data_IF_972462611960
#
_entry.id   IF_972462611960
#
_cell.length_a   1.000
_cell.length_b   1.000
_cell.length_c   1.000
_cell.angle_alpha   90.00
_cell.angle_beta   90.00
_cell.angle_gamma   90.00
#
_symmetry.space_group_name_H-M   'P 1'
#
loop_
_entity.id
_entity.type
_entity.pdbx_description
1 polymer ?
#
# COMPACT_ATOMS: atom_id res chain seq x y z
N UNK A 1 -3.79 32.70 -20.04
CA UNK A 1 -3.06 31.10 -20.44
C UNK A 1 -3.20 32.16 -21.51
N UNK A 2 -2.24 31.41 -22.68
CA UNK A 2 -1.99 31.64 -24.31
C UNK A 2 -3.21 30.87 -24.95
N UNK A 3 -4.06 31.53 -25.87
CA UNK A 3 -5.13 30.85 -26.79
C UNK A 3 -4.50 29.50 -27.42
N UNK A 4 -2.91 29.79 -28.25
CA UNK A 4 -2.05 28.62 -28.59
C UNK A 4 -1.92 27.74 -27.79
N UNK A 5 -1.83 27.65 -26.51
CA UNK A 5 -1.27 26.57 -25.83
C UNK A 5 -2.54 25.32 -25.93
N UNK A 6 -4.05 26.18 -25.61
CA UNK A 6 -5.19 25.42 -25.41
C UNK A 6 -5.55 24.81 -26.57
N UNK A 7 -5.38 25.20 -27.75
CA UNK A 7 -5.25 24.89 -29.34
C UNK A 7 -4.37 23.62 -29.65
N UNK A 8 -3.12 23.46 -29.15
CA UNK A 8 -2.38 22.35 -29.36
C UNK A 8 -3.17 21.32 -28.71
N UNK A 9 -3.51 21.27 -27.33
CA UNK A 9 -4.09 20.16 -26.48
C UNK A 9 -5.39 19.59 -27.81
N UNK A 10 -6.54 21.04 -27.83
CA UNK A 10 -7.06 20.54 -28.82
C UNK A 10 -7.09 19.40 -29.86
N UNK A 11 -6.17 20.23 -30.97
CA UNK A 11 -5.72 19.39 -32.02
C UNK A 11 -5.00 17.86 -31.86
N UNK A 12 -4.14 18.17 -31.00
CA UNK A 12 -3.91 16.73 -30.58
C UNK A 12 -4.61 15.68 -30.10
N UNK A 13 -5.53 16.04 -29.86
CA UNK A 13 -6.56 15.16 -28.97
C UNK A 13 -7.35 14.28 -30.28
N UNK A 14 -7.85 15.26 -31.37
CA UNK A 14 -8.62 15.37 -32.54
C UNK A 14 -7.76 13.99 -33.07
N UNK A 15 -6.71 15.29 -33.90
CA UNK A 15 -5.37 14.12 -34.49
C UNK A 15 -5.08 12.39 -33.93
N UNK A 16 -5.37 12.52 -32.73
CA UNK A 16 -4.57 11.08 -31.98
C UNK A 16 -6.25 10.45 -31.94
N UNK A 17 -7.19 10.38 -31.96
CA UNK A 17 -8.95 10.01 -32.42
C UNK A 17 -8.44 9.14 -33.64
N UNK A 18 -8.31 10.35 -34.78
CA UNK A 18 -8.13 9.58 -35.58
C UNK A 18 -6.91 8.68 -36.60
N UNK A 19 -5.93 9.30 -35.86
CA UNK A 19 -4.25 8.35 -36.63
C UNK A 19 -4.01 6.94 -35.17
N UNK A 20 -4.09 6.94 -34.54
CA UNK A 20 -4.30 5.68 -33.69
C UNK A 20 -4.65 4.57 -34.06
N UNK A 21 -3.65 3.53 -34.65
CA UNK A 21 -4.27 2.32 -35.06
C UNK A 21 -3.87 1.33 -34.57
N UNK A 22 -3.66 0.42 -33.87
CA UNK A 22 -3.82 -0.72 -33.09
C UNK A 22 -2.85 -2.04 -33.23
N UNK A 23 -2.71 -1.40 -34.95
CA UNK A 23 -1.49 -2.87 -35.40
C UNK A 23 0.10 -2.09 -35.52
N UNK A 24 0.12 -1.20 -35.23
CA UNK A 24 1.80 -0.32 -35.84
C UNK A 24 2.19 -0.09 -34.49
N UNK A 25 3.52 -0.46 -34.46
CA UNK A 25 4.42 -0.93 -32.74
C UNK A 25 5.04 1.49 -33.26
N UNK A 26 5.02 1.16 -34.34
CA UNK A 26 5.64 2.61 -34.52
C UNK A 26 5.04 3.63 -34.47
N UNK A 27 3.65 3.57 -34.67
CA UNK A 27 2.20 4.83 -34.00
C UNK A 27 2.52 4.74 -32.64
N UNK A 28 2.96 3.59 -31.84
CA UNK A 28 2.69 4.06 -30.32
C UNK A 28 3.67 4.89 -29.92
N UNK A 29 4.80 4.26 -30.47
CA UNK A 29 5.97 5.45 -30.07
C UNK A 29 5.88 6.47 -30.45
N UNK A 30 5.32 6.72 -31.40
CA UNK A 30 4.82 8.22 -32.30
C UNK A 30 4.28 9.07 -30.78
N UNK A 31 2.88 7.75 -30.40
CA UNK A 31 1.91 8.53 -29.70
C UNK A 31 2.42 9.15 -28.76
N UNK A 32 3.21 8.29 -27.87
CA UNK A 32 4.18 7.78 -26.47
C UNK A 32 4.81 9.25 -26.76
N UNK A 33 5.94 9.94 -27.84
CA UNK A 33 6.43 11.11 -28.21
C UNK A 33 6.09 12.33 -27.81
N UNK A 34 4.71 12.18 -28.97
CA UNK A 34 3.98 13.77 -29.03
C UNK A 34 3.18 13.91 -27.52
N UNK A 35 2.65 12.38 -26.55
CA UNK A 35 2.29 12.64 -25.44
C UNK A 35 3.29 13.70 -24.48
N UNK A 36 4.54 12.95 -24.36
CA UNK A 36 5.55 13.52 -23.76
C UNK A 36 5.93 15.09 -23.88
N UNK A 37 5.91 15.41 -25.23
CA UNK A 37 6.26 16.82 -26.03
C UNK A 37 4.54 17.71 -25.35
N UNK A 38 3.70 16.89 -25.47
CA UNK A 38 2.57 18.17 -24.93
C UNK A 38 2.47 18.37 -24.07
N UNK A 39 3.07 17.29 -22.85
CA UNK A 39 3.15 17.39 -21.03
C UNK A 39 4.64 17.60 -20.51
N UNK A 40 5.31 18.15 -21.29
CA UNK A 40 6.40 18.74 -21.07
C UNK A 40 7.21 17.66 -19.93
N UNK A 41 7.42 16.76 -20.63
CA UNK A 41 7.64 15.25 -19.38
C UNK A 41 8.74 14.77 -20.04
N UNK A 42 9.96 14.12 -18.80
CA UNK A 42 10.97 13.95 -19.09
C UNK A 42 11.00 12.47 -20.15
N UNK A 43 12.13 12.52 -20.74
CA UNK A 43 11.49 11.15 -22.12
C UNK A 43 12.95 10.09 -21.23
N UNK A 44 12.21 8.86 -21.09
CA UNK A 44 12.78 7.84 -20.73
C UNK A 44 13.98 7.75 -21.33
N UNK A 45 14.63 6.59 -20.30
CA UNK A 45 16.14 6.01 -21.09
C UNK A 45 15.97 5.35 -22.30
N UNK A 46 17.24 5.46 -22.75
CA UNK A 46 17.26 5.32 -24.55
C UNK A 46 16.84 3.99 -24.72
N UNK A 47 17.45 2.97 -23.33
CA UNK A 47 17.10 1.61 -23.36
C UNK A 47 15.46 1.02 -23.01
N UNK A 48 15.05 1.59 -22.53
CA UNK A 48 13.68 1.60 -22.08
C UNK A 48 12.87 2.25 -23.35
N UNK A 49 12.53 3.07 -23.68
CA UNK A 49 12.00 3.65 -24.88
C UNK A 49 11.03 2.77 -25.17
N UNK A 50 11.27 1.67 -25.86
CA UNK A 50 10.63 0.87 -26.70
C UNK A 50 9.25 -0.07 -25.58
N UNK A 51 9.84 0.11 -24.31
CA UNK A 51 9.10 -0.95 -23.52
C UNK A 51 7.54 0.71 -23.30
N UNK A 52 8.30 1.62 -23.48
CA UNK A 52 7.13 2.59 -22.69
C UNK A 52 5.72 2.84 -23.82
N UNK A 53 5.98 2.41 -24.82
CA UNK A 53 5.51 2.69 -26.17
C UNK A 53 3.88 1.57 -25.72
N UNK A 54 3.90 0.90 -24.88
CA UNK A 54 2.71 0.00 -24.29
C UNK A 54 1.32 0.50 -24.27
N UNK A 55 0.31 0.18 -24.96
CA UNK A 55 -0.93 1.00 -24.94
C UNK A 55 -2.14 0.99 -23.30
N UNK A 56 -1.03 0.31 -22.80
CA UNK A 56 -1.91 0.82 -21.39
C UNK A 56 -0.89 2.10 -20.68
N UNK A 57 0.07 2.35 -20.84
CA UNK A 57 0.94 3.29 -20.80
C UNK A 57 0.40 4.75 -21.24
N UNK A 58 -0.01 4.44 -22.61
CA UNK A 58 -0.17 5.87 -23.43
C UNK A 58 -2.18 6.09 -22.95
N UNK A 59 -2.59 4.79 -22.95
CA UNK A 59 -4.21 5.17 -21.87
C UNK A 59 -3.90 6.03 -20.93
N UNK A 60 -3.09 5.69 -19.96
CA UNK A 60 -2.59 6.20 -18.90
C UNK A 60 -2.21 8.07 -19.11
N UNK A 61 -1.93 8.11 -19.67
CA UNK A 61 -0.62 9.62 -20.14
C UNK A 61 -2.21 10.19 -20.79
N UNK A 62 -2.66 9.15 -21.59
CA UNK A 62 -3.81 10.79 -22.43
C UNK A 62 -4.94 10.30 -21.17
N UNK A 63 -5.25 10.44 -20.32
CA UNK A 63 -6.43 10.82 -19.59
C UNK A 63 -5.46 11.46 -18.21
N UNK A 64 -4.06 11.63 -18.28
CA UNK A 64 -3.32 12.84 -17.53
C UNK A 64 -3.52 14.34 -18.32
N UNK A 65 -2.92 13.49 -19.63
CA UNK A 65 -3.19 15.00 -20.89
C UNK A 65 -4.45 15.53 -20.90
N UNK A 66 -5.82 14.97 -20.53
CA UNK A 66 -7.19 15.26 -20.33
C UNK A 66 -7.15 16.31 -18.82
N UNK A 67 -6.73 15.60 -17.75
CA UNK A 67 -6.50 16.06 -16.70
C UNK A 67 -5.51 17.51 -16.30
N UNK A 68 -4.87 17.69 -17.29
CA UNK A 68 -4.16 18.65 -17.29
C UNK A 68 -4.76 20.51 -16.80
N UNK A 69 -3.92 20.89 -15.63
CA UNK A 69 -4.07 21.77 -15.39
C UNK A 69 -4.56 23.30 -16.00
N UNK A 70 -3.79 22.76 -17.02
CA UNK A 70 -3.78 24.38 -18.40
C UNK A 70 -5.57 23.76 -18.93
N UNK A 71 -6.23 22.71 -18.96
CA UNK A 71 -8.04 22.35 -19.44
C UNK A 71 -8.33 22.93 -18.72
N UNK A 72 -9.49 23.53 -18.63
CA UNK A 72 -10.75 24.38 -18.45
C UNK A 72 -11.48 22.87 -18.54
N UNK A 73 -12.52 23.31 -16.98
CA UNK A 73 -13.78 22.13 -17.26
C UNK A 73 -14.59 22.05 -18.82
N UNK A 74 -14.95 23.26 -19.53
CA UNK A 74 -15.28 23.14 -20.42
C UNK A 74 -14.88 22.24 -21.77
N UNK A 75 -13.60 22.78 -21.33
CA UNK A 75 -12.41 21.86 -22.51
C UNK A 75 -12.41 20.33 -22.61
N UNK A 76 -12.68 19.99 -21.05
CA UNK A 76 -12.34 18.51 -20.89
C UNK A 76 -13.63 17.81 -21.45
N UNK A 77 -14.97 18.44 -20.91
CA UNK A 77 -16.06 18.01 -21.60
C UNK A 77 -15.72 17.77 -23.25
N UNK A 78 -15.41 18.97 -23.91
CA UNK A 78 -15.55 19.17 -25.23
C UNK A 78 -14.47 17.93 -25.65
N UNK A 79 -13.23 17.73 -25.15
CA UNK A 79 -12.37 16.67 -25.49
C UNK A 79 -12.74 15.49 -24.99
N UNK A 80 -13.33 15.01 -23.99
CA UNK A 80 -14.25 13.49 -23.46
C UNK A 80 -13.99 12.93 -24.64
N UNK A 81 -15.01 12.66 -25.78
CA UNK A 81 -15.70 12.31 -27.05
C UNK A 81 -14.33 11.74 -27.75
N UNK A 82 -13.04 12.84 -27.81
CA UNK A 82 -12.28 12.07 -28.81
C UNK A 82 -11.07 11.58 -27.78
N UNK A 83 -10.94 11.51 -27.02
CA UNK A 83 -9.99 10.36 -25.89
C UNK A 83 -11.33 9.39 -25.61
N UNK A 84 -12.39 8.87 -25.69
CA UNK A 84 -12.92 7.89 -25.87
C UNK A 84 -13.11 6.95 -27.08
N UNK A 85 -12.77 7.82 -28.08
CA UNK A 85 -12.77 7.51 -29.55
C UNK A 85 -11.11 6.68 -29.76
N UNK A 86 -10.34 7.33 -29.22
CA UNK A 86 -8.92 6.64 -28.89
C UNK A 86 -8.53 5.47 -28.23
N UNK A 87 -9.47 6.10 -26.66
CA UNK A 87 -9.35 4.94 -26.23
C UNK A 87 -9.73 3.24 -26.49
N UNK A 88 -11.00 3.77 -27.11
CA UNK A 88 -11.27 2.20 -27.79
C UNK A 88 -10.82 1.64 -28.83
N UNK A 89 -9.57 2.32 -29.18
CA UNK A 89 -8.79 1.84 -30.35
C UNK A 89 -7.56 1.56 -29.34
N UNK A 90 -6.84 1.83 -28.38
CA UNK A 90 -6.08 0.68 -27.51
C UNK A 90 -6.68 -0.21 -26.86
N UNK A 91 -5.91 -1.71 -27.47
CA UNK A 91 -6.73 -2.77 -26.80
C UNK A 91 -6.88 -3.02 -25.52
N UNK A 92 -7.64 -3.63 -24.91
CA UNK A 92 -8.15 -3.87 -23.38
C UNK A 92 -7.67 -5.19 -23.61
N UNK A 93 -6.12 -5.39 -23.34
CA UNK A 93 -5.73 -6.98 -22.39
C UNK A 93 -6.55 -6.75 -21.05
N UNK A 94 -7.05 -7.53 -20.60
CA UNK A 94 -7.74 -7.95 -19.39
C UNK A 94 -6.26 -8.86 -19.16
N UNK A 95 -5.27 -8.13 -18.13
CA UNK A 95 -4.53 -8.08 -17.52
C UNK A 95 -5.13 -9.44 -16.20
N UNK A 96 -4.21 -10.03 -16.43
CA UNK A 96 -4.75 -11.74 -14.94
C UNK A 96 -3.59 -10.75 -13.18
N UNK A 97 -2.93 -10.04 -13.82
CA UNK A 97 -2.07 -9.71 -13.29
C UNK A 97 -1.80 -7.81 -12.84
N UNK A 98 -1.60 -7.05 -12.05
CA UNK A 98 -0.97 -5.71 -12.16
C UNK A 98 0.51 -5.96 -11.20
N UNK A 99 1.16 -4.75 -11.70
CA UNK A 99 2.27 -4.72 -10.39
C UNK A 99 2.12 -3.06 -9.90
N UNK A 100 2.06 -3.19 -8.96
CA UNK A 100 2.19 -1.59 -7.87
C UNK A 100 3.73 -1.48 -7.56
N UNK A 101 3.81 -0.74 -7.82
CA UNK A 101 4.99 0.38 -7.29
C UNK A 101 5.01 1.51 -6.81
N UNK A 102 5.22 1.75 -5.29
CA UNK A 102 5.34 2.70 -4.59
C UNK A 102 6.61 3.08 -3.86
N UNK A 103 6.60 4.18 -3.37
CA UNK A 103 7.76 5.45 -3.02
C UNK A 103 7.10 5.37 -1.16
N UNK A 104 7.69 5.24 -0.38
CA UNK A 104 7.30 4.95 1.24
C UNK A 104 7.32 6.66 1.51
N UNK A 105 6.97 6.97 2.51
CA UNK A 105 6.89 8.31 3.63
C UNK A 105 8.36 8.48 4.29
N UNK A 106 8.87 9.51 4.36
CA UNK A 106 10.49 9.50 5.01
C UNK A 106 9.66 9.10 6.69
N UNK A 107 8.35 9.47 7.23
CA UNK A 107 8.01 9.23 8.51
C UNK A 107 8.14 7.80 8.91
N UNK A 108 8.17 6.87 7.97
CA UNK A 108 8.82 5.41 8.28
C UNK A 108 10.05 5.05 8.98
N UNK A 109 10.33 4.09 9.76
CA UNK A 109 12.16 3.54 9.94
C UNK A 109 12.20 2.15 8.58
N UNK A 110 12.84 2.24 7.83
CA UNK A 110 12.97 1.05 7.07
C UNK A 110 14.16 0.05 7.30
N UNK A 111 14.23 -0.86 6.73
CA UNK A 111 15.26 -1.60 6.55
C UNK A 111 16.58 -1.29 5.11
N UNK A 112 17.76 -1.27 5.95
CA UNK A 112 18.64 -0.36 5.29
C UNK A 112 19.37 -1.58 4.07
N UNK A 113 18.58 -2.33 3.68
CA UNK A 113 18.93 -3.70 2.65
C UNK A 113 17.87 -3.46 1.63
N UNK A 114 17.95 -4.50 0.74
CA UNK A 114 16.86 -4.89 -0.53
C UNK A 114 16.14 -6.10 -0.13
N UNK A 115 14.97 -6.45 0.21
CA UNK A 115 13.90 -7.34 0.63
C UNK A 115 13.77 -7.95 -0.60
N UNK A 116 13.85 -9.19 -0.60
CA UNK A 116 13.36 -9.75 -2.18
C UNK A 116 12.49 -11.07 -2.14
N UNK A 117 11.08 -11.65 -2.26
CA UNK A 117 10.48 -12.48 -1.74
C UNK A 117 9.37 -12.91 -2.53
N UNK A 118 9.43 -14.06 -3.27
CA UNK A 118 8.18 -14.09 -4.06
C UNK A 118 7.75 -12.79 -4.87
N UNK A 119 6.60 -12.25 -4.58
CA UNK A 119 5.93 -11.05 -5.49
C UNK A 119 5.91 -9.66 -5.21
N UNK A 120 7.21 -9.38 -4.08
CA UNK A 120 7.47 -8.48 -3.41
C UNK A 120 9.00 -8.38 -3.43
N UNK A 121 9.24 -6.76 -3.36
CA UNK A 121 10.41 -6.47 -3.94
C UNK A 121 10.62 -4.68 -2.89
N UNK A 122 11.73 -4.88 -2.09
CA UNK A 122 12.05 -3.99 -1.35
C UNK A 122 13.23 -3.40 -1.60
N UNK A 123 13.26 -1.94 -2.37
CA UNK A 123 15.01 -2.03 -2.60
C UNK A 123 15.02 -0.14 -1.90
N UNK A 124 16.50 0.49 -2.11
CA UNK A 124 16.77 1.72 -1.88
C UNK A 124 17.06 2.19 -2.90
N UNK A 125 16.42 3.25 -3.51
CA UNK A 125 17.12 3.77 -5.02
C UNK A 125 16.89 5.09 -4.73
N UNK A 126 18.21 5.88 -4.88
CA UNK A 126 18.70 7.34 -4.17
C UNK A 126 18.25 7.89 -3.10
N UNK A 127 18.17 6.64 -2.20
CA UNK A 127 18.02 6.72 -0.66
C UNK A 127 16.41 7.28 -0.46
N UNK A 128 15.73 6.31 -1.16
CA UNK A 128 14.32 6.37 -1.46
C UNK A 128 14.00 5.04 -1.24
N UNK A 129 12.81 4.64 0.31
CA UNK A 129 12.45 3.23 0.13
C UNK A 129 11.12 3.08 -0.94
N UNK A 130 11.44 1.98 -1.63
CA UNK A 130 10.60 1.62 -2.52
C UNK A 130 10.34 0.20 -2.44
N UNK A 131 8.79 -0.07 -2.99
CA UNK A 131 8.06 -1.29 -2.86
C UNK A 131 7.77 -1.75 -4.09
N UNK A 132 8.00 -2.55 -4.91
CA UNK A 132 7.00 -2.98 -6.04
C UNK A 132 6.91 -4.68 -5.54
N UNK A 133 5.09 -4.72 -6.04
CA UNK A 133 4.68 -5.84 -5.44
C UNK A 133 3.72 -6.41 -7.18
N UNK A 134 3.72 -7.80 -7.34
CA UNK A 134 3.20 -8.27 -8.29
C UNK A 134 1.87 -9.20 -7.70
N UNK A 135 0.86 -8.30 -8.16
CA UNK A 135 -1.07 -8.98 -7.55
C UNK A 135 -1.82 -9.41 -8.85
N UNK A 136 -2.54 -10.12 -7.89
CA UNK A 136 -3.78 -10.75 -8.71
C UNK A 136 -4.83 -9.72 -9.22
N UNK A 137 -4.95 -9.14 -9.90
CA UNK A 137 -6.77 -8.23 -9.83
C UNK A 137 -7.94 -9.53 -9.83
N UNK A 138 -8.20 -10.32 -9.97
CA UNK A 138 -9.42 -10.86 -9.38
C UNK A 138 -9.42 -10.93 -7.91
N UNK A 139 -8.41 -10.44 -7.03
CA UNK A 139 -8.25 -10.77 -5.53
C UNK A 139 -8.19 -9.15 -5.17
N UNK A 140 -7.17 -8.38 -5.57
CA UNK A 140 -7.00 -7.20 -5.14
C UNK A 140 -7.94 -6.28 -5.19
N UNK A 141 -9.35 -6.66 -6.63
CA UNK A 141 -10.03 -5.49 -6.88
C UNK A 141 -11.55 -5.73 -5.98
N UNK A 142 -11.58 -6.99 -5.56
CA UNK A 142 -13.49 -6.87 -4.87
C UNK A 142 -13.19 -6.58 -3.84
N UNK A 143 -11.72 -5.71 -2.99
CA UNK A 143 -11.59 -5.05 -1.87
C UNK A 143 -11.91 -3.86 -1.63
N UNK A 144 -11.62 -2.97 -3.12
CA UNK A 144 -11.40 -1.79 -3.10
C UNK A 144 -12.52 -1.01 -3.09
N UNK A 145 -13.64 -1.35 -3.00
CA UNK A 145 -15.01 -0.39 -3.11
C UNK A 145 -15.39 -1.37 -1.13
N UNK A 146 -15.06 -2.35 -0.81
CA UNK A 146 -15.93 -3.07 0.14
C UNK A 146 -15.05 -3.78 1.70
N UNK A 147 -13.30 -3.27 1.68
CA UNK A 147 -12.88 -3.57 2.98
C UNK A 147 -11.65 -2.66 3.55
N UNK A 148 -11.94 -3.17 4.89
CA UNK A 148 -10.97 -1.98 5.59
C UNK A 148 -9.63 -1.84 4.65
N UNK A 149 -9.55 -2.90 4.28
CA UNK A 149 -7.88 -2.54 3.55
C UNK A 149 -7.34 -2.72 2.05
N UNK A 150 -8.42 -1.49 1.97
CA UNK A 150 -8.54 -0.23 0.76
C UNK A 150 -7.18 0.11 -0.06
N UNK A 151 -6.49 0.83 1.23
CA UNK A 151 -5.16 1.76 0.98
C UNK A 151 -4.23 0.46 0.62
N UNK A 152 -3.80 -0.63 0.62
CA UNK A 152 -2.51 -1.95 0.19
C UNK A 152 -3.13 -2.51 -0.65
N UNK A 153 -2.95 -3.02 -1.39
CA UNK A 153 -2.15 -4.79 -1.90
C UNK A 153 -2.10 -5.43 -0.50
N UNK A 154 -2.49 -6.54 -1.31
CA UNK A 154 -2.45 -7.87 -0.19
C UNK A 154 -0.88 -8.02 0.15
N UNK A 155 -0.41 -8.20 -0.61
CA UNK A 155 1.64 -8.23 -1.11
C UNK A 155 2.35 -7.79 -0.16
N UNK A 156 1.56 -6.27 -0.01
CA UNK A 156 2.34 -4.80 0.58
C UNK A 156 2.03 -4.72 2.04
N UNK A 157 0.62 -5.14 1.97
CA UNK A 157 0.72 -5.62 3.79
C UNK A 157 0.91 -6.88 4.07
N UNK A 158 1.69 -7.79 3.56
CA UNK A 158 2.46 -8.93 4.15
C UNK A 158 3.77 -8.53 4.08
N UNK A 159 4.25 -7.63 2.87
CA UNK A 159 5.50 -7.62 3.23
C UNK A 159 5.44 -6.94 4.38
N UNK A 160 4.87 -5.51 4.71
CA UNK A 160 5.09 -4.38 5.83
C UNK A 160 4.05 -5.74 7.28
N UNK A 161 3.77 -6.15 7.78
CA UNK A 161 3.91 -7.34 8.43
C UNK A 161 4.96 -8.00 8.94
N UNK A 162 5.45 -8.53 7.81
CA UNK A 162 6.43 -9.31 8.12
C UNK A 162 7.79 -8.68 8.83
N UNK A 163 7.93 -7.59 8.05
CA UNK A 163 8.95 -6.62 8.42
C UNK A 163 9.00 -6.40 9.86
N UNK A 164 7.88 -5.96 9.97
CA UNK A 164 6.71 -5.22 11.44
C UNK A 164 7.27 -5.84 12.71
N UNK A 165 6.94 -7.49 12.38
CA UNK A 165 6.70 -8.62 13.34
C UNK A 165 8.58 -9.45 13.71
N UNK A 166 9.34 -8.99 12.36
CA UNK A 166 10.46 -9.83 12.76
C UNK A 166 11.84 -8.50 13.50
N UNK A 167 11.19 -7.04 13.73
CA UNK A 167 11.94 -6.32 14.15
C UNK A 167 12.38 -6.57 15.79
N UNK A 168 13.35 -7.33 16.60
CA UNK A 168 13.36 -6.90 17.97
C UNK A 168 13.58 -5.85 18.78
N UNK A 169 12.83 -5.53 19.39
CA UNK A 169 13.35 -3.73 20.34
C UNK A 169 13.64 -2.95 19.21
N UNK A 170 13.77 -3.10 18.07
CA UNK A 170 13.81 -1.84 16.97
C UNK A 170 12.25 -1.81 16.41
N UNK A 171 11.88 -0.20 16.11
CA UNK A 171 10.49 0.25 15.26
C UNK A 171 11.34 0.23 13.64
N UNK A 172 10.74 -1.26 13.02
CA UNK A 172 10.94 -0.86 12.13
C UNK A 172 9.47 -1.26 11.26
N UNK A 173 9.33 0.02 10.68
CA UNK A 173 8.34 0.20 9.74
C UNK A 173 7.71 0.80 8.56
N UNK A 174 6.84 0.23 7.89
CA UNK A 174 6.60 0.68 6.66
C UNK A 174 5.59 2.35 6.19
N UNK A 175 5.92 3.21 6.33
CA UNK A 175 4.97 4.06 6.20
C UNK A 175 4.62 4.11 4.54
N UNK A 176 3.25 4.08 4.24
CA UNK A 176 2.40 4.82 3.19
C UNK A 176 1.99 5.40 3.15
N UNK A 177 1.53 5.64 1.88
CA UNK A 177 0.84 7.17 1.67
C UNK A 177 -0.24 6.30 0.52
N UNK A 178 -1.45 7.51 0.14
CA UNK A 178 -2.38 6.99 -0.46
C UNK A 178 -1.62 7.55 -2.14
N UNK A 179 -0.69 8.54 -2.16
CA UNK A 179 -0.71 8.91 -3.14
C UNK A 179 0.74 9.05 -3.86
N UNK A 180 1.66 8.33 -3.13
CA UNK A 180 3.13 7.32 -3.91
C UNK A 180 3.27 6.37 -4.62
N UNK A 181 2.52 6.34 -5.66
CA UNK A 181 1.35 4.82 -5.71
C UNK A 181 2.16 5.05 -7.42
N UNK A 182 1.88 4.29 -8.15
CA UNK A 182 1.50 4.01 -9.72
C UNK A 182 1.45 2.22 -9.85
N UNK A 183 0.09 2.20 -10.97
CA UNK A 183 -0.03 0.55 -10.97
C UNK A 183 -0.08 0.52 -12.80
N UNK A 184 0.82 -0.66 -13.28
CA UNK A 184 0.77 -1.02 -14.54
C UNK A 184 0.60 -2.51 -14.52
N UNK A 185 -0.13 -2.53 -15.71
CA UNK A 185 -0.10 -4.12 -16.22
C UNK A 185 1.10 -5.34 -16.24
N UNK A 186 0.89 -6.39 -16.06
CA UNK A 186 1.70 -7.50 -16.15
C UNK A 186 2.72 -8.08 -17.41
N UNK A 187 1.53 -7.41 -18.15
CA UNK A 187 1.85 -7.76 -19.93
C UNK A 187 3.30 -6.68 -20.26
N UNK A 188 3.30 -5.64 -19.67
CA UNK A 188 4.10 -4.64 -20.04
C UNK A 188 5.27 -4.67 -19.02
N UNK A 189 5.18 -5.22 -18.03
CA UNK A 189 6.49 -5.28 -17.22
C UNK A 189 7.39 -6.72 -17.43
N UNK A 190 6.34 -7.82 -18.00
CA UNK A 190 6.82 -9.61 -18.18
C UNK A 190 7.88 -9.29 -18.95
N UNK A 191 7.86 -8.65 -20.33
CA UNK A 191 8.89 -8.22 -21.32
C UNK A 191 9.89 -7.42 -20.68
N UNK A 192 10.09 -6.26 -19.77
CA UNK A 192 11.28 -5.89 -20.06
C UNK A 192 12.47 -7.04 -19.07
N UNK A 193 13.73 -7.11 -19.55
CA UNK A 193 14.89 -7.60 -18.58
C UNK A 193 14.93 -7.52 -16.98
N UNK A 194 14.52 -8.35 -16.42
CA UNK A 194 14.95 -7.79 -14.46
C UNK A 194 16.04 -6.91 -14.11
N UNK A 195 16.90 -6.89 -14.77
CA UNK A 195 17.65 -5.54 -14.09
C UNK A 195 17.55 -4.40 -14.49
N UNK A 196 16.36 -4.46 -15.53
CA UNK A 196 15.61 -2.80 -15.70
C UNK A 196 14.28 -2.52 -15.05
N UNK A 197 13.61 -3.82 -14.56
CA UNK A 197 12.39 -3.07 -13.90
C UNK A 197 12.28 -2.30 -13.37
N UNK A 198 13.26 -1.93 -12.21
CA UNK A 198 12.87 -1.39 -11.29
C UNK A 198 13.19 0.04 -11.75
N UNK A 199 14.33 0.02 -12.66
CA UNK A 199 14.00 1.76 -13.34
C UNK A 199 13.38 1.73 -14.07
N UNK A 200 12.43 1.00 -14.67
CA UNK A 200 11.58 1.53 -15.71
C UNK A 200 9.92 1.62 -14.69
N UNK A 201 10.22 1.20 -13.76
CA UNK A 201 9.25 1.60 -12.97
C UNK A 201 9.18 2.63 -11.58
N UNK A 202 10.02 3.37 -12.03
CA UNK A 202 10.90 4.54 -11.61
C UNK A 202 10.49 5.47 -12.38
N UNK A 203 11.19 5.23 -14.09
CA UNK A 203 10.75 6.53 -15.03
C UNK A 203 9.50 6.55 -14.86
N UNK A 204 8.19 5.39 -15.20
CA UNK A 204 6.87 4.97 -15.34
C UNK A 204 6.12 6.02 -13.98
N UNK A 205 6.62 5.81 -12.85
CA UNK A 205 6.47 6.55 -11.87
C UNK A 205 6.14 8.73 -12.03
N UNK A 206 7.79 8.46 -11.94
CA UNK A 206 8.02 9.90 -12.57
C UNK A 206 7.12 10.56 -13.85
N UNK A 207 7.41 9.84 -14.89
CA UNK A 207 5.93 10.74 -15.72
C UNK A 207 4.58 10.26 -14.79
N UNK A 208 4.08 9.91 -14.05
CA UNK A 208 2.99 10.19 -13.60
C UNK A 208 2.33 10.54 -12.12
N UNK A 209 3.58 11.03 -11.61
CA UNK A 209 3.57 12.09 -10.37
C UNK A 209 3.65 13.25 -10.35
N UNK A 210 3.74 13.78 -11.65
CA UNK A 210 3.26 14.98 -11.78
C UNK A 210 1.41 15.50 -11.87
N UNK A 211 0.73 14.52 -12.29
CA UNK A 211 -0.63 14.64 -12.69
C UNK A 211 -1.92 14.46 -10.70
N UNK A 212 -2.04 15.23 -10.87
CA UNK A 212 -3.51 15.18 -9.95
C UNK A 212 -4.36 14.75 -10.36
N UNK A 213 -4.92 13.46 -9.98
CA UNK A 213 -6.30 12.75 -10.25
C UNK A 213 -7.42 13.88 -10.15
N UNK A 214 -7.94 14.21 -11.27
CA UNK A 214 -9.35 14.98 -11.20
C UNK A 214 -10.25 14.50 -9.40
N UNK A 215 -10.36 15.53 -8.89
CA UNK A 215 -11.15 15.58 -7.29
C UNK A 215 -10.19 15.76 -6.84
N UNK A 216 -9.31 15.26 -6.52
CA UNK A 216 -7.87 15.42 -5.69
C UNK A 216 -7.64 16.62 -5.46
N UNK A 217 -7.64 17.70 -4.48
CA UNK A 217 -6.77 18.62 -3.98
C UNK A 217 -5.31 18.61 -4.44
N UNK A 218 -4.92 19.65 -5.23
CA UNK A 218 -3.51 19.64 -5.31
C UNK A 218 -2.87 19.72 -4.40
N UNK A 219 -2.91 20.08 -3.53
CA UNK A 219 -1.90 20.10 -2.13
C UNK A 219 -1.95 19.01 -1.69
N UNK A 220 -3.10 18.46 -1.84
CA UNK A 220 -2.90 16.78 -1.14
C UNK A 220 -1.69 15.97 -1.68
N UNK A 221 -1.19 16.05 -2.82
CA UNK A 221 0.50 15.31 -3.10
C UNK A 221 1.23 16.14 -2.67
N UNK A 222 1.97 15.89 -1.59
CA UNK A 222 3.05 16.43 -0.74
C UNK A 222 3.99 16.05 -1.89
N UNK A 223 5.21 16.60 -2.59
CA UNK A 223 6.02 16.38 -3.34
C UNK A 223 7.24 15.07 -2.39
N UNK A 224 7.53 14.41 -3.32
CA UNK A 224 9.09 13.33 -2.22
C UNK A 224 9.92 14.17 -1.98
N UNK A 225 9.61 13.55 -0.75
CA UNK A 225 10.71 14.29 0.62
C UNK A 225 12.03 14.07 -0.40
N UNK A 226 13.00 14.85 0.23
CA UNK A 226 14.23 15.16 0.37
C UNK A 226 14.76 13.63 0.87
N UNK A 227 16.08 12.70 0.29
CA UNK A 227 16.53 11.69 0.93
C UNK A 227 16.85 11.61 2.13
N UNK A 228 17.21 12.71 2.26
CA UNK A 228 18.11 13.25 4.11
C UNK A 228 16.87 12.76 5.12
N UNK A 229 15.51 12.87 4.49
CA UNK A 229 14.65 13.14 5.96
C UNK A 229 14.05 11.35 6.14
N UNK A 230 14.55 10.41 5.17
CA UNK A 230 14.73 9.32 5.20
C UNK A 230 15.26 8.60 6.12
N UNK A 231 14.59 7.31 7.41
CA UNK A 231 15.27 6.72 8.52
C UNK A 231 15.63 5.12 7.84
N UNK A 232 16.89 5.12 7.87
CA UNK A 232 17.15 3.50 7.78
C UNK A 232 17.80 2.99 9.09
N UNK A 233 17.61 1.38 8.82
CA UNK A 233 18.67 0.86 10.14
C UNK A 233 18.80 -0.47 9.66
N UNK A 234 20.01 -1.02 10.45
CA UNK A 234 20.52 -2.48 10.38
C UNK A 234 19.29 -3.66 10.23
N UNK A 235 18.88 -4.03 8.95
CA UNK A 235 17.74 -5.08 9.62
C UNK A 235 18.62 -6.70 9.18
N UNK A 236 20.05 -6.39 8.68
CA UNK A 236 20.65 -7.89 8.67
C UNK A 236 20.31 -9.23 9.66
N UNK A 237 20.47 -8.63 10.88
CA UNK A 237 20.13 -9.81 11.97
C UNK A 237 18.81 -10.37 11.61
N UNK A 238 17.45 -9.63 11.39
CA UNK A 238 16.29 -10.06 11.11
C UNK A 238 15.92 -10.43 9.68
N UNK A 239 16.74 -10.88 8.79
CA UNK A 239 16.50 -11.22 7.67
C UNK A 239 15.41 -13.10 7.51
N UNK A 240 16.42 -13.96 8.31
CA UNK A 240 15.17 -14.87 8.60
C UNK A 240 14.64 -14.57 8.96
N UNK A 241 14.16 -14.57 10.27
CA UNK A 241 12.67 -14.42 11.15
C UNK A 241 11.82 -13.88 9.99
N UNK A 242 11.99 -12.45 9.22
CA UNK A 242 11.50 -11.61 7.72
C UNK A 242 10.89 -12.75 6.77
N UNK A 243 12.19 -13.41 6.09
CA UNK A 243 11.65 -14.68 5.31
C UNK A 243 10.51 -15.93 5.97
N UNK A 244 10.85 -16.34 7.32
CA UNK A 244 9.68 -17.61 8.29
C UNK A 244 8.52 -16.85 7.82
N UNK A 245 8.84 -15.37 8.67
CA UNK A 245 7.07 -14.79 9.18
C UNK A 245 6.31 -14.61 7.14
N UNK A 246 7.06 -13.88 6.31
CA UNK A 246 6.90 -13.90 5.03
C UNK A 246 6.13 -15.00 4.44
N UNK A 247 6.87 -15.85 4.76
CA UNK A 247 6.59 -17.55 3.61
C UNK A 247 5.17 -17.76 4.12
N UNK A 248 5.05 -17.47 5.58
CA UNK A 248 3.76 -18.20 6.74
C UNK A 248 2.42 -17.40 6.52
N UNK A 249 2.64 -15.98 6.09
CA UNK A 249 1.30 -14.72 6.03
C UNK A 249 0.78 -15.45 4.56
N UNK A 250 -0.49 -15.83 4.79
CA UNK A 250 -1.47 -16.47 3.55
C UNK A 250 -2.29 -15.18 3.12
N UNK A 251 -2.14 -14.45 1.35
CA UNK A 251 -2.85 -13.63 0.76
C UNK A 251 -4.29 -13.68 0.73
N UNK A 252 -5.02 -15.17 0.96
CA UNK A 252 -6.55 -15.69 1.24
C UNK A 252 -7.06 -15.91 2.11
N UNK A 253 -6.10 -15.42 3.26
CA UNK A 253 -7.05 -15.84 4.87
C UNK A 253 -7.63 -14.31 5.45
N UNK A 254 -8.54 -13.77 5.21
CA UNK A 254 -9.14 -12.65 5.63
C UNK A 254 -9.33 -12.13 6.80
N UNK A 255 -9.68 -13.11 7.97
CA UNK A 255 -9.23 -12.84 9.26
C UNK A 255 -7.12 -12.62 9.47
N UNK A 256 -6.38 -13.15 8.63
CA UNK A 256 -5.02 -12.75 8.76
C UNK A 256 -4.83 -11.83 8.44
N UNK A 257 -5.31 -11.17 7.56
CA UNK A 257 -4.84 -9.99 6.38
C UNK A 257 -5.79 -8.65 7.35
N UNK A 258 -6.89 -9.12 7.79
CA UNK A 258 -7.40 -7.98 8.46
C UNK A 258 -6.63 -7.63 10.20
N UNK A 259 -6.63 -8.02 10.70
CA UNK A 259 -5.60 -8.34 12.07
C UNK A 259 -4.41 -7.78 11.50
N UNK A 260 -3.05 -8.33 10.69
CA UNK A 260 -2.42 -7.90 9.98
C UNK A 260 -2.74 -6.21 9.72
N UNK A 261 -3.50 -5.69 8.87
CA UNK A 261 -3.94 -4.33 8.52
C UNK A 261 -3.66 -3.45 9.81
N UNK A 262 -4.92 -4.12 11.13
CA UNK A 262 -4.71 -3.05 12.47
C UNK A 262 -3.56 -2.84 12.83
N UNK A 263 -2.44 -4.10 12.63
CA UNK A 263 -1.30 -4.20 13.34
C UNK A 263 -0.36 -2.90 12.73
N UNK A 264 -0.10 -2.97 11.22
CA UNK A 264 0.51 -2.01 10.45
C UNK A 264 -0.15 -0.74 10.53
N UNK A 265 -1.37 -0.70 10.97
CA UNK A 265 -1.90 1.05 10.23
C UNK A 265 -2.16 1.36 12.25
N UNK A 266 -1.71 0.32 13.30
CA UNK A 266 -1.85 1.12 14.41
C UNK A 266 -0.24 1.79 14.86
N UNK A 267 0.67 0.97 14.62
CA UNK A 267 1.93 1.73 14.57
C UNK A 267 2.27 3.04 13.79
N UNK A 268 1.53 3.24 12.43
CA UNK A 268 1.82 4.11 11.27
C UNK A 268 0.56 5.44 12.14
N UNK A 269 -0.31 5.21 13.03
CA UNK A 269 -0.76 6.17 13.46
C UNK A 269 -0.02 6.82 14.74
N UNK A 270 0.18 5.92 15.59
CA UNK A 270 1.16 5.67 16.73
C UNK A 270 2.19 7.53 16.14
N UNK A 271 3.02 7.06 14.93
CA UNK A 271 4.06 7.97 14.69
C UNK A 271 3.38 9.69 14.04
N UNK A 272 1.71 9.30 14.32
CA UNK A 272 1.35 10.71 14.03
C UNK A 272 0.39 11.01 15.65
N UNK A 273 1.28 11.68 16.36
CA UNK A 273 1.07 12.31 17.40
C UNK A 273 -0.92 13.08 18.09
N UNK A 274 -1.40 12.97 17.03
CA UNK A 274 -2.83 13.78 16.80
C UNK A 274 -4.19 12.03 16.85
N UNK A 275 -3.26 10.84 16.16
CA UNK A 275 -3.92 9.96 16.17
C UNK A 275 -4.07 8.95 17.22
N UNK A 276 -3.38 9.12 18.62
CA UNK A 276 -3.14 8.47 19.30
C UNK A 276 -3.81 7.35 19.83
N UNK A 277 -5.11 8.16 20.11
CA UNK A 277 -6.60 7.18 20.05
C UNK A 277 -7.06 6.11 19.42
N UNK A 278 -6.70 6.32 17.94
CA UNK A 278 -6.80 5.62 16.94
C UNK A 278 -5.84 4.28 16.81
N UNK A 279 -4.71 4.62 16.79
CA UNK A 279 -3.39 3.86 17.17
C UNK A 279 -3.91 2.67 17.88
N UNK A 280 -3.95 2.89 19.22
CA UNK A 280 -4.42 1.88 20.63
C UNK A 280 -6.03 1.79 20.09
N UNK A 281 -6.80 2.11 19.12
CA UNK A 281 -7.92 1.32 19.14
C UNK A 281 -7.90 0.11 18.10
N UNK A 282 -7.21 0.80 17.09
CA UNK A 282 -6.12 -0.05 16.31
C UNK A 282 -5.14 -1.55 16.80
N UNK A 283 -4.76 -1.68 17.41
CA UNK A 283 -3.69 -2.66 18.67
C UNK A 283 -4.67 -2.95 19.41
N UNK A 284 -6.11 -2.82 19.74
CA UNK A 284 -7.02 -3.73 20.54
C UNK A 284 -8.20 -4.51 19.83
N UNK A 285 -8.25 -4.20 18.56
CA UNK A 285 -8.87 -5.08 16.91
C UNK A 285 -8.02 -6.14 16.60
N UNK A 286 -6.65 -6.02 16.63
CA UNK A 286 -5.21 -6.22 16.25
C UNK A 286 -5.57 -7.48 17.44
N UNK A 287 -5.28 -7.11 18.78
CA UNK A 287 -5.22 -8.58 20.15
C UNK A 287 -6.62 -9.18 19.61
N UNK A 288 -7.70 -8.94 19.49
CA UNK A 288 -9.18 -9.36 19.28
C UNK A 288 -8.92 -10.52 18.23
N UNK A 289 -8.12 -9.96 16.92
CA UNK A 289 -7.88 -10.79 15.60
C UNK A 289 -7.11 -11.62 16.20
N UNK A 290 -6.33 -11.60 16.48
CA UNK A 290 -4.78 -12.83 17.15
C UNK A 290 -5.65 -13.80 18.36
N UNK A 291 -6.66 -13.37 18.80
CA UNK A 291 -6.98 -14.44 20.00
C UNK A 291 -7.75 -15.32 18.93
N UNK A 292 -8.74 -14.75 17.67
CA UNK A 292 -9.12 -15.60 16.72
C UNK A 292 -8.74 -16.38 15.84
N UNK A 293 -7.38 -15.77 15.49
CA UNK A 293 -6.60 -16.52 14.89
C UNK A 293 -6.24 -17.53 15.28
N UNK A 294 -6.14 -17.51 16.97
CA UNK A 294 -5.73 -18.39 17.85
C UNK A 294 -6.37 -19.25 18.03
N UNK A 295 -7.69 -19.07 18.27
CA UNK A 295 -8.78 -19.67 18.17
C UNK A 295 -8.96 -21.20 17.10
N UNK A 296 -9.07 -20.12 16.04
CA UNK A 296 -9.12 -21.24 14.35
C UNK A 296 -8.02 -21.87 14.07
N UNK A 297 -6.61 -21.90 14.42
CA UNK A 297 -5.62 -22.35 14.82
C UNK A 297 -5.78 -23.73 15.75
N UNK A 298 -6.45 -23.50 16.50
CA UNK A 298 -7.00 -24.86 17.47
C UNK A 298 -8.41 -25.24 17.33
N UNK A 299 -8.96 -25.06 16.29
CA UNK A 299 -9.86 -25.90 15.62
C UNK A 299 -11.39 -25.95 15.95
N UNK A 300 -11.52 -24.34 16.63
CA UNK A 300 -12.63 -23.64 16.82
C UNK A 300 -12.81 -22.33 15.41
N UNK A 301 -13.94 -22.20 14.63
CA UNK A 301 -14.03 -21.69 13.90
C UNK A 301 -15.29 -20.28 13.80
N UNK A 302 -16.04 -20.55 15.64
CA UNK A 302 -16.94 -19.75 15.73
C UNK A 302 -16.94 -17.74 15.62
N UNK A 303 -16.79 -17.27 15.71
CA UNK A 303 -17.48 -15.86 15.39
C UNK A 303 -17.31 -15.26 16.24
N UNK A 304 -17.66 -16.20 18.01
CA UNK A 304 -17.25 -15.57 19.44
C UNK A 304 -16.07 -15.97 20.00
N UNK A 305 -15.19 -15.68 20.65
CA UNK A 305 -14.45 -15.25 21.19
C UNK A 305 -14.54 -17.13 22.44
N UNK A 306 -14.02 -17.97 22.52
CA UNK A 306 -13.79 -19.12 23.11
C UNK A 306 -12.77 -18.73 23.84
N UNK A 307 -13.08 -18.17 25.21
CA UNK A 307 -12.03 -18.36 26.54
C UNK A 307 -11.89 -19.10 26.66
N UNK A 308 -12.75 -20.15 27.29
CA UNK A 308 -11.99 -21.84 27.94
C UNK A 308 -11.09 -21.93 27.26
N UNK A 309 -11.55 -22.19 25.20
CA UNK A 309 -10.45 -22.41 24.80
C UNK A 309 -9.08 -21.94 24.57
N UNK A 310 -9.18 -20.68 25.24
CA UNK A 310 -7.97 -19.60 24.91
C UNK A 310 -7.05 -19.54 26.34
N UNK A 311 -7.71 -19.88 27.19
CA UNK A 311 -7.36 -20.14 28.20
C UNK A 311 -6.56 -21.28 28.24
N UNK A 312 -6.90 -22.55 27.93
CA UNK A 312 -6.02 -23.86 28.01
C UNK A 312 -5.06 -23.65 27.13
N UNK A 313 -5.26 -22.69 25.87
CA UNK A 313 -3.78 -22.46 25.07
C UNK A 313 -3.00 -21.31 25.34
N UNK A 314 -3.43 -20.49 25.80
CA UNK A 314 -2.04 -19.94 26.71
C UNK A 314 -2.01 -20.43 27.89
N UNK A 315 -2.42 -21.15 28.84
CA UNK A 315 -1.96 -21.94 29.97
C UNK A 315 -0.96 -23.01 29.78
N UNK A 316 -0.94 -23.56 28.10
CA UNK A 316 -0.14 -25.03 28.08
C UNK A 316 1.08 -24.54 26.72
N UNK A 317 0.48 -23.45 26.15
CA UNK A 317 1.72 -23.27 24.99
C UNK A 317 2.44 -21.43 25.10
N UNK A 318 2.23 -21.19 26.06
CA UNK A 318 2.75 -19.44 26.32
C UNK A 318 3.28 -19.50 27.59
N UNK A 319 4.18 -18.91 27.94
CA UNK A 319 5.04 -18.98 29.82
C UNK A 319 4.35 -17.53 30.01
N UNK A 320 3.73 -17.65 31.21
CA UNK A 320 2.90 -16.85 32.33
C UNK A 320 1.40 -16.67 31.65
N UNK A 321 1.22 -17.50 30.17
CA UNK A 321 -0.16 -17.35 29.60
C UNK A 321 -1.48 -16.81 30.26
N UNK A 322 -1.57 -17.21 31.18
CA UNK A 322 -2.77 -17.49 32.39
C UNK A 322 -2.56 -15.16 32.55
N UNK A 323 -1.54 -14.98 33.19
CA UNK A 323 -1.78 -13.78 33.47
C UNK A 323 -1.84 -12.74 31.97
N UNK A 324 -1.07 -13.01 30.93
CA UNK A 324 -0.91 -12.27 30.07
C UNK A 324 -2.56 -12.20 29.58
N UNK A 325 -3.14 -13.56 29.58
CA UNK A 325 -4.97 -13.08 28.83
C UNK A 325 -5.87 -12.80 30.13
N UNK A 326 -5.40 -12.75 30.93
CA UNK A 326 -6.08 -11.74 32.09
C UNK A 326 -5.84 -10.31 31.69
N UNK A 327 -4.56 -9.69 31.87
CA UNK A 327 -4.05 -8.61 31.03
C UNK A 327 -4.93 -8.30 29.86
N UNK A 328 -5.04 -9.03 28.92
CA UNK A 328 -5.76 -8.83 27.13
C UNK A 328 -6.87 -8.23 27.26
N UNK A 329 -7.74 -9.32 28.73
CA UNK A 329 -9.06 -8.68 28.88
C UNK A 329 -9.49 -7.76 29.54
N UNK A 330 -8.54 -7.18 30.66
CA UNK A 330 -8.70 -5.96 30.92
C UNK A 330 -8.59 -4.73 30.05
N UNK A 331 -8.31 -4.52 29.38
CA UNK A 331 -7.79 -4.18 28.03
C UNK A 331 -8.89 -3.89 27.26
N UNK A 332 -9.83 -5.02 27.15
CA UNK A 332 -11.17 -4.72 26.40
C UNK A 332 -11.87 -3.25 27.20
N UNK A 333 -11.88 -3.11 28.60
CA UNK A 333 -12.72 -2.14 28.64
C UNK A 333 -12.21 -0.97 29.04
N UNK A 334 -10.86 -0.95 28.36
CA UNK A 334 -10.22 0.65 28.31
C UNK A 334 -10.67 0.32 26.47
N UNK A 335 -10.85 -0.42 25.80
CA UNK A 335 -11.40 -0.16 24.47
C UNK A 335 -12.55 0.23 24.31
N UNK A 336 -13.49 -0.13 25.01
CA UNK A 336 -15.17 0.19 25.53
C UNK A 336 -14.65 1.73 25.34
N UNK A 337 -14.53 2.46 26.68
CA UNK A 337 -14.62 3.75 26.70
C UNK A 337 -14.10 4.57 25.66
N UNK A 338 -12.45 3.98 24.71
CA UNK A 338 -12.31 4.73 23.60
C UNK A 338 -13.05 4.40 22.72
N UNK A 339 -13.95 3.72 22.52
CA UNK A 339 -14.62 3.81 21.27
C UNK A 339 -16.24 3.86 21.24
N UNK A 340 -16.64 3.35 22.29
CA UNK A 340 -18.16 4.23 23.00
C UNK A 340 -18.14 5.18 24.23
N UNK A 341 -18.57 6.15 23.94
CA UNK A 341 -18.85 7.17 25.06
C UNK A 341 -19.93 6.63 26.24
N UNK A 342 -19.60 6.45 27.89
CA UNK A 342 -20.36 5.64 28.15
C UNK A 342 -21.43 5.98 28.90
N UNK A 343 -22.43 5.80 28.98
CA UNK A 343 -23.50 6.24 29.35
C UNK A 343 -23.55 7.47 30.84
N UNK A 344 -22.47 6.70 31.74
CA UNK A 344 -22.42 7.82 32.52
C UNK A 344 -21.70 8.62 32.45
N UNK A 345 -21.21 9.44 31.69
CA UNK A 345 -20.08 10.09 30.98
C UNK A 345 -20.63 11.49 30.45
N UNK A 346 -21.53 10.90 29.41
CA UNK A 346 -22.50 11.47 28.68
C UNK A 346 -21.49 12.77 28.18
N UNK A 347 -22.07 13.67 28.20
CA UNK A 347 -20.84 15.02 27.44
C UNK A 347 -19.79 15.34 27.81
N UNK A 348 -18.78 14.17 28.91
CA UNK A 348 -17.74 14.94 30.13
C UNK A 348 -16.75 13.39 28.77
N UNK A 349 -17.19 12.54 28.18
CA UNK A 349 -16.61 12.04 27.32
C UNK A 349 -15.12 12.16 27.79
N UNK A 350 -13.77 11.73 28.06
CA UNK A 350 -12.33 12.01 27.70
C UNK A 350 -11.95 10.47 28.15
N UNK A 351 -11.34 10.19 27.28
CA UNK A 351 -11.15 8.94 27.26
C UNK A 351 -9.38 8.86 27.41
N UNK A 352 -9.13 8.26 28.38
CA UNK A 352 -7.66 8.41 28.86
C UNK A 352 -6.51 7.53 27.76
N UNK A 353 -5.57 7.52 27.10
CA UNK A 353 -5.21 7.32 26.53
C UNK A 353 -2.79 7.46 27.38
N UNK A 354 -3.05 6.57 27.66
CA UNK A 354 -1.73 6.49 27.99
C UNK A 354 -0.52 6.10 26.85
N UNK A 355 1.05 6.14 26.74
CA UNK A 355 1.38 5.69 25.98
C UNK A 355 2.47 4.51 26.12
N UNK A 356 2.51 4.03 27.47
CA UNK A 356 2.78 2.86 27.89
C UNK A 356 2.12 1.59 27.51
N UNK A 357 0.62 1.58 27.44
CA UNK A 357 -0.59 0.67 27.08
C UNK A 357 -0.71 0.54 25.29
N UNK A 358 -0.10 1.01 24.80
CA UNK A 358 0.31 1.46 23.27
C UNK A 358 1.32 0.68 22.89
N UNK A 359 2.20 0.24 23.47
CA UNK A 359 3.54 0.00 23.88
C UNK A 359 3.90 -1.19 24.19
N UNK A 360 2.85 -2.00 25.45
CA UNK A 360 2.42 -3.13 25.51
C UNK A 360 1.92 -3.70 24.69
N UNK A 361 0.94 -3.61 24.13
CA UNK A 361 -0.58 -4.13 23.99
C UNK A 361 0.00 -4.48 22.40
N UNK A 362 0.97 -3.14 22.24
CA UNK A 362 1.46 -3.62 20.70
C UNK A 362 2.33 -5.01 20.53
N UNK A 363 3.59 -4.80 21.45
CA UNK A 363 4.39 -6.11 21.85
C UNK A 363 3.63 -7.31 21.64
N UNK A 364 2.50 -7.06 22.52
CA UNK A 364 1.59 -8.25 22.78
C UNK A 364 1.22 -8.65 20.72
N UNK A 365 0.43 -7.95 20.82
CA UNK A 365 0.07 -8.30 19.11
C UNK A 365 1.12 -9.06 18.46
N UNK A 366 2.45 -8.37 18.05
CA UNK A 366 3.32 -8.99 17.64
C UNK A 366 3.95 -10.27 18.17
N UNK A 367 4.03 -10.37 19.02
CA UNK A 367 4.43 -11.91 19.89
C UNK A 367 3.31 -12.50 19.88
N UNK A 368 2.18 -12.32 19.61
CA UNK A 368 1.10 -12.84 19.36
C UNK A 368 0.75 -13.42 17.93
N UNK A 369 0.66 -12.54 16.90
CA UNK A 369 1.32 -12.73 15.02
C UNK A 369 2.41 -13.46 15.12
N UNK A 370 3.76 -13.68 15.89
CA UNK A 370 4.94 -14.38 15.58
C UNK A 370 4.27 -15.74 16.06
N UNK A 371 3.94 -16.22 16.71
CA UNK A 371 2.99 -17.55 17.62
C UNK A 371 2.28 -17.79 16.41
N UNK A 372 1.50 -17.15 16.16
CA UNK A 372 0.10 -17.80 15.20
C UNK A 372 0.96 -18.16 13.89
N UNK A 373 1.98 -17.03 13.55
CA UNK A 373 2.31 -17.18 12.51
C UNK A 373 3.33 -18.72 11.91
N UNK A 374 4.66 -18.50 13.16
CA UNK A 374 6.01 -19.50 12.82
C UNK A 374 6.43 -20.18 14.56
N UNK A 375 4.92 -20.46 15.06
CA UNK A 375 4.93 -20.98 16.62
C UNK A 375 6.31 -20.50 17.71
N UNK A 376 6.38 -18.67 17.75
CA UNK A 376 7.62 -18.52 18.33
C UNK A 376 6.79 -17.32 19.34
N UNK A 377 6.74 -17.70 20.24
CA UNK A 377 6.50 -16.73 21.42
C UNK A 377 8.29 -16.08 21.95
N UNK A 378 8.07 -14.59 21.94
CA UNK A 378 8.69 -13.81 22.45
C UNK A 378 8.15 -13.04 23.85
N UNK A 379 8.51 -12.70 24.88
CA UNK A 379 8.13 -11.47 25.69
C UNK A 379 9.13 -10.51 25.47
N UNK A 380 8.75 -9.13 25.33
CA UNK A 380 10.09 -8.32 24.64
C UNK A 380 9.82 -6.87 25.57
#
# INVERSE_FOLDING_TARGET
>A
MRETEKNDYKKFFIDISEKINTNSQEKFEDTFFQILNLLELPRPSKELEKYFAHPSIIKSLLINALSHDKLTRDDRIELQPYLTKALKKLNNHKDKYFVRYRVLNPEGIYPNFELNRKNCHYSIQNQLPIIWTKNKISIDSNILDSSVINWLTRNELKLATAILCSGEGQRFYLYFTGYNTVEIGWDCISKIPDNLKTIFLKEYFELNIKFTPIGVRPWNRVPIYDSTYYKFKNFENHKNSFEKIFDKISIQDELLLRTCNYFVKSIMHWENTINAEEAIANVFFCLEGCLHLIQKKYGDFDTRLNFKLLKSVFNKEIENGENLLNFIKDGYSTRITLVHPEPAWGAEWKPFVCSDDFYEYFRICRSLLNFILIDEYKEY
#
